data_IF_012696686472
#
_entry.id   IF_012696686472
#
_cell.length_a   1.000
_cell.length_b   1.000
_cell.length_c   1.000
_cell.angle_alpha   90.00
_cell.angle_beta   90.00
_cell.angle_gamma   90.00
#
_symmetry.space_group_name_H-M   'P 1'
#
loop_
_entity.id
_entity.type
_entity.pdbx_description
1 polymer ?
#
# COMPACT_ATOMS: atom_id res chain seq x y z
N UNK A 1 37.63 -6.58 -42.63
CA UNK A 1 35.91 -6.10 -42.26
C UNK A 1 35.65 -7.23 -41.51
N UNK A 2 34.93 -6.51 -40.07
CA UNK A 2 34.49 -7.38 -38.90
C UNK A 2 33.19 -6.95 -39.38
N UNK A 3 32.41 -7.77 -39.16
CA UNK A 3 31.08 -8.15 -38.74
C UNK A 3 30.51 -7.85 -37.81
N UNK A 4 29.25 -6.90 -37.77
CA UNK A 4 28.65 -6.06 -36.70
C UNK A 4 27.79 -7.30 -35.57
N UNK A 5 28.55 -6.50 -34.26
CA UNK A 5 27.85 -7.93 -33.55
C UNK A 5 26.04 -8.43 -33.70
N UNK A 6 25.99 -9.10 -33.60
CA UNK A 6 24.26 -9.51 -33.72
C UNK A 6 23.88 -9.04 -32.09
N UNK A 7 22.96 -8.20 -32.06
CA UNK A 7 22.53 -7.69 -30.78
C UNK A 7 21.91 -9.03 -30.33
N UNK A 8 22.36 -9.03 -29.09
CA UNK A 8 21.98 -10.37 -28.33
C UNK A 8 20.18 -9.90 -28.21
N UNK A 9 19.43 -10.91 -28.86
CA UNK A 9 17.86 -10.64 -28.28
C UNK A 9 17.31 -10.91 -27.01
N UNK A 10 16.65 -10.39 -26.08
CA UNK A 10 16.97 -10.31 -24.59
C UNK A 10 16.32 -11.48 -24.80
N UNK A 11 16.30 -12.72 -23.89
CA UNK A 11 15.64 -13.79 -22.97
C UNK A 11 14.22 -13.47 -22.50
N UNK A 12 13.23 -14.50 -22.03
CA UNK A 12 11.74 -14.03 -22.12
C UNK A 12 11.72 -13.44 -20.88
N UNK A 13 12.70 -14.02 -20.14
CA UNK A 13 12.78 -13.08 -18.50
C UNK A 13 13.12 -11.53 -18.42
N UNK A 14 14.25 -11.62 -19.19
CA UNK A 14 14.88 -10.14 -18.97
C UNK A 14 13.15 -8.48 -19.76
N UNK A 15 12.96 -9.43 -21.51
CA UNK A 15 12.12 -9.05 -21.74
C UNK A 15 10.60 -8.48 -20.81
N UNK A 16 10.23 -9.59 -19.93
CA UNK A 16 9.28 -9.47 -19.49
C UNK A 16 9.48 -8.38 -18.24
N UNK A 17 10.47 -8.82 -17.11
CA UNK A 17 11.34 -7.37 -16.34
C UNK A 17 11.29 -6.10 -17.07
N UNK A 18 11.57 -6.04 -18.67
CA UNK A 18 11.88 -4.35 -18.72
C UNK A 18 10.19 -4.08 -19.43
N UNK A 19 9.29 -4.83 -19.67
CA UNK A 19 7.87 -4.96 -19.73
C UNK A 19 7.26 -4.42 -18.62
N UNK A 20 7.31 -4.91 -17.93
CA UNK A 20 6.82 -5.03 -16.40
C UNK A 20 7.35 -3.41 -15.75
N UNK A 21 8.67 -3.01 -15.89
CA UNK A 21 9.43 -1.65 -15.19
C UNK A 21 8.31 -0.74 -16.25
N UNK A 22 8.96 -0.74 -17.38
CA UNK A 22 7.82 0.20 -18.35
C UNK A 22 6.65 0.27 -18.06
N UNK A 23 5.54 -0.54 -17.92
CA UNK A 23 4.13 -0.49 -17.24
C UNK A 23 3.92 0.19 -16.12
N UNK A 24 4.88 0.16 -15.09
CA UNK A 24 4.85 0.52 -13.80
C UNK A 24 5.51 1.72 -13.77
N UNK A 25 6.21 2.23 -14.96
CA UNK A 25 6.55 3.60 -14.68
C UNK A 25 5.06 4.38 -15.79
N UNK A 26 4.51 4.05 -16.58
CA UNK A 26 3.64 4.69 -17.51
C UNK A 26 2.32 3.97 -16.92
N UNK A 27 1.69 2.82 -16.41
CA UNK A 27 0.63 2.58 -16.09
C UNK A 27 -0.58 1.92 -17.03
N UNK A 28 0.17 1.87 -18.37
CA UNK A 28 -0.53 1.84 -19.71
C UNK A 28 0.74 1.61 -20.60
N UNK A 29 0.82 0.44 -21.46
CA UNK A 29 2.03 -0.04 -22.48
C UNK A 29 1.13 -0.30 -23.67
N UNK A 30 1.10 -0.07 -24.59
CA UNK A 30 0.74 -0.09 -25.79
C UNK A 30 1.85 -1.16 -26.82
N UNK A 31 1.30 -2.22 -27.95
CA UNK A 31 1.97 -3.28 -28.14
C UNK A 31 3.29 -2.82 -28.94
N UNK A 32 2.52 -1.34 -29.59
CA UNK A 32 3.59 -0.98 -30.82
C UNK A 32 5.11 -0.20 -29.88
N UNK A 33 4.56 0.64 -28.38
CA UNK A 33 5.98 1.30 -27.70
C UNK A 33 6.70 0.34 -27.51
N UNK A 34 5.90 -1.14 -26.34
CA UNK A 34 6.34 -2.33 -26.34
C UNK A 34 7.90 -2.77 -27.45
N UNK A 35 6.89 -3.27 -28.47
CA UNK A 35 7.61 -3.74 -29.28
C UNK A 35 9.13 -2.58 -30.07
N UNK A 36 8.93 -1.36 -30.27
CA UNK A 36 10.20 -0.39 -30.55
C UNK A 36 11.23 -0.21 -29.35
N UNK A 37 10.42 -0.13 -27.91
CA UNK A 37 11.34 -0.53 -27.20
C UNK A 37 12.65 -1.32 -26.62
N UNK A 38 11.81 -2.60 -26.77
CA UNK A 38 12.09 -4.51 -26.68
C UNK A 38 12.90 -4.67 -27.86
N UNK A 39 12.78 -3.40 -29.17
CA UNK A 39 13.33 -4.10 -30.77
C UNK A 39 13.02 -5.90 -30.75
N UNK A 40 12.04 -5.65 -30.62
CA UNK A 40 11.40 -6.82 -30.91
C UNK A 40 10.03 -6.77 -32.62
N UNK A 41 9.13 -8.17 -32.42
CA UNK A 41 8.30 -8.32 -33.78
C UNK A 41 7.32 -7.62 -32.40
N UNK A 42 5.83 -7.06 -32.76
CA UNK A 42 4.83 -6.87 -32.25
C UNK A 42 4.28 -8.02 -31.78
N UNK A 43 4.33 -9.58 -32.81
CA UNK A 43 4.15 -10.93 -32.73
C UNK A 43 4.78 -11.29 -31.31
N UNK A 44 5.76 -11.06 -31.20
CA UNK A 44 6.40 -11.53 -29.78
C UNK A 44 6.04 -10.80 -28.80
N UNK A 45 5.78 -9.66 -28.84
CA UNK A 45 5.13 -8.64 -27.65
C UNK A 45 3.66 -9.09 -27.65
N UNK A 46 2.47 -9.15 -28.49
CA UNK A 46 1.36 -9.75 -27.97
C UNK A 46 1.44 -11.87 -27.30
N UNK A 47 2.67 -12.20 -27.62
CA UNK A 47 2.88 -13.21 -26.70
C UNK A 47 3.30 -12.92 -25.62
N UNK A 48 3.83 -12.48 -25.20
CA UNK A 48 4.58 -12.06 -24.19
C UNK A 48 3.03 -11.50 -23.58
N UNK A 49 2.83 -10.48 -23.43
CA UNK A 49 1.84 -9.82 -23.32
C UNK A 49 0.25 -10.69 -22.64
N UNK A 50 0.45 -11.54 -23.73
CA UNK A 50 -0.93 -12.60 -23.25
C UNK A 50 -0.26 -13.53 -22.08
N UNK A 51 0.79 -14.10 -22.12
CA UNK A 51 1.24 -14.80 -21.01
C UNK A 51 1.27 -14.29 -19.68
N UNK A 52 1.86 -12.68 -19.79
CA UNK A 52 1.65 -12.33 -18.42
C UNK A 52 0.47 -12.00 -18.37
N UNK A 53 -0.71 -11.55 -18.76
CA UNK A 53 -2.20 -12.20 -18.52
C UNK A 53 -3.21 -13.26 -18.35
N UNK A 54 -2.23 -14.03 -18.54
CA UNK A 54 -2.48 -15.59 -18.09
C UNK A 54 -2.33 -15.75 -16.66
N UNK A 55 -0.97 -14.98 -16.41
CA UNK A 55 -0.06 -15.49 -14.85
C UNK A 55 -0.79 -13.92 -14.04
N UNK A 56 -2.04 -12.86 -15.05
CA UNK A 56 -2.64 -11.84 -13.80
C UNK A 56 -1.85 -11.04 -14.11
N UNK A 57 -0.75 -11.04 -14.47
CA UNK A 57 0.66 -9.76 -14.07
C UNK A 57 0.02 -8.28 -14.46
N UNK A 58 -0.60 -8.63 -15.67
CA UNK A 58 -0.73 -7.57 -16.69
C UNK A 58 -2.71 -7.50 -16.77
N UNK A 59 -3.51 -6.47 -17.67
CA UNK A 59 -4.32 -6.51 -17.67
C UNK A 59 -4.68 -6.34 -19.35
N UNK A 60 -5.34 -6.91 -20.02
CA UNK A 60 -5.25 -6.60 -21.35
C UNK A 60 -6.13 -5.27 -22.13
N UNK A 61 -5.95 -4.38 -22.63
CA UNK A 61 -6.49 -3.37 -23.75
C UNK A 61 -6.87 -3.66 -24.88
N UNK A 62 -7.79 -2.90 -25.82
CA UNK A 62 -7.27 -2.91 -27.51
C UNK A 62 -6.37 -2.95 -27.73
N UNK A 63 -5.40 -2.51 -27.43
CA UNK A 63 -4.21 -1.72 -28.26
C UNK A 63 -2.36 -2.35 -27.46
N UNK A 64 -2.63 -3.11 -26.32
CA UNK A 64 -1.60 -3.18 -25.05
C UNK A 64 -2.30 -3.62 -24.69
N UNK A 65 -1.61 -3.50 -22.99
CA UNK A 65 -1.61 -3.96 -21.61
C UNK A 65 -1.87 -2.52 -20.37
N UNK A 66 -2.74 -2.92 -19.35
CA UNK A 66 -2.85 -1.82 -18.44
C UNK A 66 -1.76 -2.79 -17.14
N UNK A 67 -1.40 -2.01 -16.48
CA UNK A 67 -1.10 -2.28 -15.21
C UNK A 67 -2.31 -3.59 -14.53
N UNK A 68 -2.28 -4.82 -13.92
CA UNK A 68 -2.90 -5.39 -13.25
C UNK A 68 -2.97 -4.60 -12.12
N UNK A 69 -4.28 -4.01 -11.52
CA UNK A 69 -4.58 -2.68 -10.47
C UNK A 69 -3.52 -2.84 -9.36
N UNK A 70 -2.94 -4.05 -9.10
CA UNK A 70 -2.09 -5.00 -8.11
C UNK A 70 -1.11 -5.59 -7.78
N UNK A 71 -0.83 -6.53 -9.13
CA UNK A 71 0.12 -7.26 -9.35
C UNK A 71 1.39 -6.21 -9.23
N UNK A 72 1.07 -5.33 -10.09
CA UNK A 72 2.32 -4.25 -10.42
C UNK A 72 2.45 -2.94 -9.52
N UNK A 73 1.66 -2.64 -9.08
CA UNK A 73 1.92 -1.33 -8.20
C UNK A 73 2.60 -2.05 -6.95
N UNK A 74 2.98 -3.26 -6.43
CA UNK A 74 3.92 -3.90 -5.48
C UNK A 74 5.66 -3.40 -5.74
N UNK A 75 6.11 -3.57 -6.94
CA UNK A 75 7.36 -2.90 -7.40
C UNK A 75 7.42 -1.72 -7.14
N UNK A 76 6.29 -0.74 -7.86
CA UNK A 76 6.18 0.46 -8.21
C UNK A 76 5.94 1.50 -6.96
N UNK A 77 5.24 0.74 -6.22
CA UNK A 77 4.85 1.11 -4.58
C UNK A 77 6.01 0.62 -3.89
N UNK A 78 7.06 0.21 -4.37
CA UNK A 78 8.22 0.00 -3.68
C UNK A 78 9.48 0.77 -4.32
N UNK A 79 9.25 1.49 -5.01
CA UNK A 79 10.19 2.89 -5.40
C UNK A 79 9.85 3.92 -4.67
N UNK A 80 10.20 4.49 -3.80
CA UNK A 80 10.09 5.60 -3.58
C UNK A 80 10.29 6.81 -4.65
N UNK A 81 9.15 7.07 -4.87
CA UNK A 81 9.32 8.67 -5.92
C UNK A 81 9.66 9.24 -5.21
N UNK A 82 10.60 10.24 -6.07
CA UNK A 82 11.93 11.29 -5.05
C UNK A 82 11.03 12.44 -3.77
N UNK A 83 11.57 12.73 -3.19
CA UNK A 83 11.52 13.16 -1.85
C UNK A 83 10.71 14.61 -1.90
N UNK A 84 9.62 14.77 -3.06
CA UNK A 84 8.32 15.43 -3.36
C UNK A 84 6.50 14.82 -3.27
N UNK A 85 6.75 13.40 -3.22
CA UNK A 85 5.65 12.92 -3.68
C UNK A 85 4.90 13.00 -2.17
N UNK A 86 3.66 13.28 -2.31
CA UNK A 86 2.42 13.82 -1.05
C UNK A 86 2.37 12.02 0.03
N UNK A 87 2.41 10.88 -1.08
CA UNK A 87 2.73 9.89 0.12
C UNK A 87 3.75 9.94 1.04
N UNK A 88 4.95 10.12 0.25
CA UNK A 88 6.14 10.04 1.37
C UNK A 88 6.12 11.63 2.83
N UNK A 89 5.98 12.39 2.19
CA UNK A 89 5.54 13.60 3.30
C UNK A 89 4.63 12.98 4.46
N UNK A 90 3.19 12.61 4.14
CA UNK A 90 1.96 11.55 4.80
C UNK A 90 3.29 10.50 5.56
N UNK A 91 3.64 9.84 4.72
CA UNK A 91 4.44 8.77 5.34
C UNK A 91 5.07 9.42 7.02
N UNK A 92 5.90 9.69 6.52
CA UNK A 92 6.89 10.48 7.34
C UNK A 92 6.58 11.45 8.48
N UNK A 93 5.52 11.95 8.69
CA UNK A 93 4.56 12.41 9.43
C UNK A 93 3.59 11.34 10.57
N UNK A 94 3.40 10.53 9.70
CA UNK A 94 2.84 9.16 10.46
C UNK A 94 3.55 8.35 10.94
N UNK A 95 4.80 8.44 10.40
CA UNK A 95 5.45 6.83 11.65
C UNK A 95 6.41 8.47 12.80
N UNK A 96 6.44 9.60 12.45
CA UNK A 96 6.58 10.43 13.87
C UNK A 96 5.79 10.49 14.66
N UNK A 97 4.63 9.82 14.81
CA UNK A 97 3.49 9.49 15.79
C UNK A 97 4.00 8.40 16.68
N UNK A 98 4.37 7.25 16.03
CA UNK A 98 4.71 6.01 16.54
C UNK A 98 6.06 6.08 17.59
N UNK A 99 5.96 6.18 18.59
CA UNK A 99 6.65 5.79 19.66
C UNK A 99 7.25 4.31 20.05
N UNK A 100 8.77 4.20 20.46
CA UNK A 100 9.21 2.99 20.36
C UNK A 100 9.02 2.15 21.71
N UNK A 101 9.13 1.32 21.16
CA UNK A 101 8.36 0.10 22.59
C UNK A 101 7.12 -0.31 22.30
N UNK A 102 6.02 0.59 21.16
CA UNK A 102 4.90 -0.21 20.73
C UNK A 102 4.77 -0.66 20.63
N UNK A 103 3.27 -1.51 19.95
CA UNK A 103 2.50 -2.12 19.02
C UNK A 103 1.86 -1.21 18.01
N UNK A 104 1.91 -1.52 16.86
CA UNK A 104 1.48 -0.73 15.55
C UNK A 104 0.81 -1.95 14.63
N UNK A 105 -0.40 -1.90 14.44
CA UNK A 105 -1.20 -2.45 13.09
C UNK A 105 -0.94 -1.33 12.03
N UNK A 106 -1.05 -2.36 10.91
CA UNK A 106 -1.16 -1.97 9.49
C UNK A 106 -2.15 -2.31 8.99
N UNK A 107 -3.15 -2.03 7.97
CA UNK A 107 -3.73 -2.67 7.03
C UNK A 107 -2.94 -2.24 5.44
N UNK A 108 -3.39 -2.89 4.28
CA UNK A 108 -2.72 -2.75 3.34
C UNK A 108 -2.85 -1.26 2.58
N UNK A 109 -2.22 -1.16 1.48
CA UNK A 109 -2.06 0.17 1.03
C UNK A 109 -0.88 0.83 0.77
N UNK A 110 -0.68 1.95 -0.31
CA UNK A 110 0.52 2.57 -0.32
C UNK A 110 0.84 3.18 0.51
N UNK A 111 0.20 4.32 0.88
CA UNK A 111 0.54 5.09 2.40
C UNK A 111 1.03 4.42 3.71
N UNK A 112 0.19 3.50 3.97
CA UNK A 112 0.49 2.47 4.96
C UNK A 112 1.80 1.55 4.59
N UNK A 113 2.12 0.89 3.49
CA UNK A 113 3.63 0.68 3.27
C UNK A 113 4.59 1.54 3.35
N UNK A 114 4.58 2.35 3.01
CA UNK A 114 5.40 3.82 2.72
C UNK A 114 5.97 4.27 4.58
N UNK A 115 4.89 4.57 5.39
CA UNK A 115 5.08 4.66 6.27
C UNK A 115 5.26 3.42 7.40
N UNK A 116 5.25 1.86 7.65
CA UNK A 116 5.83 0.99 7.76
C UNK A 116 7.20 0.67 7.31
N UNK A 117 7.33 1.43 5.96
CA UNK A 117 8.90 1.59 5.70
C UNK A 117 9.94 2.59 6.14
N UNK A 118 9.30 3.85 6.70
CA UNK A 118 9.70 5.02 7.66
C UNK A 118 10.12 4.45 9.27
N UNK A 119 9.06 3.58 9.37
CA UNK A 119 9.72 2.63 10.97
C UNK A 119 10.34 1.90 10.93
N UNK A 120 10.65 1.70 9.75
CA UNK A 120 12.02 -0.01 9.94
C UNK A 120 13.40 0.43 9.73
N UNK A 121 13.13 1.96 9.57
CA UNK A 121 15.02 2.29 9.20
C UNK A 121 14.87 3.53 10.27
N UNK A 122 14.04 3.81 11.59
CA UNK A 122 14.29 4.50 12.43
C UNK A 122 15.31 3.89 13.56
N UNK A 123 16.19 4.77 13.54
CA UNK A 123 17.46 4.39 14.62
C UNK A 123 17.23 4.45 15.78
N UNK A 124 16.25 5.38 16.52
CA UNK A 124 15.84 5.03 17.85
C UNK A 124 14.69 3.91 18.15
N UNK A 125 14.04 3.21 17.20
CA UNK A 125 13.54 2.13 17.14
C UNK A 125 14.26 0.98 17.77
N UNK A 126 15.47 0.98 18.33
CA UNK A 126 16.24 -0.14 18.43
C UNK A 126 15.77 -0.87 20.01
N UNK A 127 16.39 -2.56 19.40
CA UNK A 127 16.01 -3.32 20.74
C UNK A 127 16.61 -3.17 21.68
N UNK A 128 16.03 -3.00 22.79
CA UNK A 128 16.61 -2.51 24.16
C UNK A 128 15.72 -3.37 25.61
N UNK A 129 17.07 -4.24 26.18
CA UNK A 129 17.07 -4.96 27.19
C UNK A 129 15.99 -6.87 27.00
N UNK A 130 16.41 -7.01 26.10
CA UNK A 130 15.54 -8.09 25.43
C UNK A 130 13.46 -7.74 24.83
N UNK A 131 13.79 -6.71 24.56
CA UNK A 131 12.19 -6.12 24.40
C UNK A 131 12.47 -5.56 22.64
N UNK A 132 11.74 -5.91 21.34
CA UNK A 132 11.46 -5.33 20.10
C UNK A 132 11.59 -4.03 20.60
N UNK A 133 12.27 -3.50 19.61
CA UNK A 133 11.95 -1.83 19.40
C UNK A 133 10.31 -1.26 19.06
N UNK A 134 10.00 -2.46 18.04
CA UNK A 134 8.59 -1.92 17.76
C UNK A 134 8.05 -3.42 17.51
N UNK A 135 6.66 -3.57 17.83
CA UNK A 135 5.89 -4.78 17.48
C UNK A 135 5.05 -4.45 16.22
N UNK A 136 5.15 -4.70 14.84
CA UNK A 136 3.75 -4.97 14.10
C UNK A 136 3.14 -5.74 14.04
N UNK A 137 1.77 -5.64 13.84
CA UNK A 137 1.00 -6.42 13.83
C UNK A 137 0.04 -5.79 12.06
N UNK A 138 -0.01 -6.93 11.33
CA UNK A 138 -0.43 -6.85 9.76
C UNK A 138 -1.47 -7.88 9.59
N UNK A 139 -2.56 -7.55 8.87
CA UNK A 139 -3.15 -8.29 7.68
C UNK A 139 -2.68 -7.79 6.28
N UNK A 140 -1.76 -7.21 5.92
CA UNK A 140 -0.77 -7.01 4.71
C UNK A 140 0.59 -7.57 4.33
N UNK A 141 0.14 -8.76 3.38
CA UNK A 141 1.46 -9.78 3.34
C UNK A 141 2.77 -8.86 2.77
N UNK A 142 2.80 -8.04 1.99
CA UNK A 142 3.67 -6.77 1.64
C UNK A 142 4.38 -6.46 2.84
N UNK A 143 3.59 -5.74 4.42
CA UNK A 143 4.25 -5.03 4.84
C UNK A 143 5.07 -6.54 5.56
N UNK A 144 4.47 -7.37 6.10
CA UNK A 144 4.73 -8.52 6.99
C UNK A 144 5.88 -8.91 6.22
N UNK A 145 6.57 -9.04 4.97
CA UNK A 145 7.52 -9.74 4.26
C UNK A 145 8.83 -8.58 4.47
N UNK A 146 8.17 -7.25 4.71
CA UNK A 146 9.75 -6.32 4.40
C UNK A 146 9.80 -6.42 6.21
N UNK A 147 8.83 -6.07 7.08
CA UNK A 147 8.86 -6.31 8.48
C UNK A 147 10.11 -7.32 9.18
N UNK A 148 9.73 -8.62 8.67
CA UNK A 148 10.22 -9.65 9.49
C UNK A 148 11.61 -9.37 9.15
N UNK A 149 12.50 -8.67 8.02
CA UNK A 149 13.33 -9.00 7.90
C UNK A 149 14.66 -8.02 8.53
N UNK A 150 13.80 -6.98 10.05
CA UNK A 150 14.59 -6.28 10.95
C UNK A 150 14.44 -6.73 11.77
N UNK A 151 15.54 -7.03 12.09
CA UNK A 151 15.77 -8.07 13.57
C UNK A 151 15.57 -6.92 15.01
N UNK A 152 15.28 -5.52 14.65
CA UNK A 152 14.19 -4.70 15.90
C UNK A 152 13.13 -4.77 15.70
N UNK A 153 12.54 -5.44 15.12
CA UNK A 153 10.70 -5.65 14.69
C UNK A 153 10.36 -6.73 15.41
N UNK A 154 9.44 -6.62 15.77
CA UNK A 154 8.30 -8.03 15.95
C UNK A 154 7.58 -8.22 14.91
N UNK A 155 7.18 -8.83 14.15
CA UNK A 155 5.88 -9.07 13.26
C UNK A 155 5.09 -10.28 13.95
N UNK A 156 3.82 -9.70 13.86
CA UNK A 156 2.69 -10.40 13.61
C UNK A 156 1.83 -10.36 12.52
N UNK A 157 2.01 -11.20 12.11
CA UNK A 157 0.87 -11.36 10.82
C UNK A 157 -0.36 -12.05 10.86
N UNK A 158 -1.55 -11.04 10.52
CA UNK A 158 -2.94 -11.83 10.95
C UNK A 158 -2.97 -13.14 10.25
N UNK A 159 -4.29 -14.27 10.29
CA UNK A 159 -4.51 -15.25 9.54
C UNK A 159 -5.68 -14.47 8.66
N UNK A 160 -6.19 -15.67 7.43
CA UNK A 160 -7.46 -15.19 6.87
C UNK A 160 -7.30 -15.67 5.16
N UNK A 161 -8.08 -15.67 4.41
CA UNK A 161 -7.23 -15.96 3.04
C UNK A 161 -6.69 -14.63 2.39
N UNK A 162 -6.16 -14.96 1.58
CA UNK A 162 -5.35 -13.69 0.95
C UNK A 162 -6.19 -13.08 -0.23
N UNK A 163 -6.74 -11.89 0.02
CA UNK A 163 -6.67 -11.18 -1.47
C UNK A 163 -5.95 -11.18 -2.22
N UNK A 164 -5.94 -11.27 -4.15
CA UNK A 164 -4.57 -11.11 -4.65
C UNK A 164 -4.88 -9.82 -5.00
N UNK A 165 -5.91 -8.88 -4.65
CA UNK A 165 -5.68 -7.48 -5.05
C UNK A 165 -5.45 -6.33 -4.53
N UNK A 166 -5.17 -6.92 -2.99
CA UNK A 166 -4.39 -5.92 -2.24
C UNK A 166 -3.46 -6.61 -1.15
N UNK A 167 -2.97 -7.72 -1.28
CA UNK A 167 -2.30 -8.74 -0.50
C UNK A 167 -2.45 -8.77 0.89
N UNK A 168 -3.82 -8.21 1.02
CA UNK A 168 -4.57 -8.39 2.61
C UNK A 168 -5.32 -9.82 3.09
N UNK A 169 -4.86 -10.08 4.12
CA UNK A 169 -5.88 -11.31 4.45
C UNK A 169 -6.96 -10.96 5.51
N UNK A 170 -8.27 -11.44 5.00
CA UNK A 170 -9.52 -11.23 5.38
C UNK A 170 -10.41 -12.16 5.60
N UNK A 171 -11.34 -12.24 6.68
CA UNK A 171 -12.28 -13.46 6.93
C UNK A 171 -11.83 -13.65 8.76
N UNK A 172 -12.73 -14.59 8.81
CA UNK A 172 -12.99 -14.42 10.39
C UNK A 172 -11.17 -15.19 10.97
N UNK A 173 -10.39 -15.75 10.46
CA UNK A 173 -9.26 -16.24 10.91
C UNK A 173 -8.44 -15.16 11.17
N UNK A 174 -8.61 -13.85 10.69
CA UNK A 174 -7.72 -12.64 11.37
C UNK A 174 -8.45 -12.15 11.97
N UNK A 175 -10.07 -12.24 12.79
CA UNK A 175 -10.31 -11.75 13.62
C UNK A 175 -10.18 -12.86 15.13
N UNK A 176 -9.80 -14.61 14.68
CA UNK A 176 -9.68 -14.77 16.16
C UNK A 176 -7.86 -14.45 16.74
N UNK A 177 -7.39 -13.87 15.53
CA UNK A 177 -6.38 -13.48 15.94
C UNK A 177 -6.12 -12.15 16.78
N UNK A 178 -6.84 -11.09 16.13
CA UNK A 178 -7.00 -9.84 16.78
C UNK A 178 -7.71 -9.93 17.93
N UNK A 179 -8.58 -10.68 18.44
CA UNK A 179 -8.88 -11.04 19.81
C UNK A 179 -8.70 -11.25 20.48
N UNK A 180 -7.13 -11.90 20.28
CA UNK A 180 -6.18 -12.01 21.52
C UNK A 180 -5.41 -10.81 21.70
N UNK A 181 -4.89 -9.90 20.85
CA UNK A 181 -4.54 -8.30 20.80
C UNK A 181 -4.76 -7.02 21.63
N UNK A 182 -4.01 -6.30 21.68
CA UNK A 182 -4.37 -4.46 21.47
C UNK A 182 -3.05 -4.09 20.88
N UNK A 183 -3.51 -2.89 20.23
CA UNK A 183 -2.62 -2.20 19.35
C UNK A 183 -2.76 -0.46 19.90
N UNK A 184 -1.69 -0.53 20.13
CA UNK A 184 -1.10 0.97 21.16
C UNK A 184 -1.75 1.75 19.89
N UNK A 185 -1.16 2.02 18.27
CA UNK A 185 -1.68 2.79 17.64
C UNK A 185 -2.34 1.84 16.45
N UNK A 186 -3.23 2.25 15.56
CA UNK A 186 -3.41 1.32 14.16
C UNK A 186 -3.28 2.79 13.23
N UNK A 187 -2.44 2.11 12.24
CA UNK A 187 -1.96 3.22 11.17
C UNK A 187 -2.74 2.55 9.95
N UNK A 188 -4.23 3.05 9.54
CA UNK A 188 -5.26 2.88 8.64
C UNK A 188 -5.03 3.94 6.98
N UNK A 189 -5.18 3.04 6.55
CA UNK A 189 -5.12 3.40 4.38
C UNK A 189 -6.53 2.91 4.38
N UNK A 190 -7.33 4.36 3.76
CA UNK A 190 -8.73 3.86 3.21
C UNK A 190 -8.90 4.34 1.70
N UNK A 191 -10.03 4.12 1.20
CA UNK A 191 -10.14 4.39 -0.25
C UNK A 191 -11.07 5.69 0.08
N UNK A 192 -11.94 6.06 1.05
CA UNK A 192 -12.47 7.30 1.41
C UNK A 192 -12.20 7.75 2.66
N UNK A 193 -12.73 9.03 2.90
CA UNK A 193 -12.95 9.20 4.50
C UNK A 193 -14.38 10.74 4.30
N UNK A 194 -15.06 10.65 4.61
CA UNK A 194 -16.29 11.62 4.61
C UNK A 194 -16.51 12.05 6.07
N UNK A 195 -16.65 13.29 6.36
CA UNK A 195 -17.26 13.50 8.01
C UNK A 195 -18.55 12.91 8.06
N UNK A 196 -19.23 12.29 7.40
CA UNK A 196 -20.75 11.79 8.06
C UNK A 196 -20.40 10.10 7.78
N UNK A 197 -19.95 9.76 6.59
CA UNK A 197 -20.39 8.46 6.46
C UNK A 197 -18.65 7.87 7.04
N UNK A 198 -17.67 8.55 7.60
CA UNK A 198 -16.45 7.79 7.87
C UNK A 198 -15.59 7.21 7.52
N UNK A 199 -14.69 6.83 7.44
CA UNK A 199 -13.69 6.00 6.59
C UNK A 199 -14.39 4.88 6.36
N UNK A 200 -13.63 4.66 5.00
CA UNK A 200 -14.71 3.51 4.18
C UNK A 200 -13.13 3.15 2.89
N UNK A 201 -13.90 1.63 2.52
CA UNK A 201 -12.93 0.88 1.48
C UNK A 201 -13.47 0.58 0.55
N UNK A 202 -13.37 -0.11 -0.51
CA UNK A 202 -13.87 -0.91 -1.76
C UNK A 202 -14.69 -2.10 -1.77
N UNK A 203 -14.11 -2.85 0.02
CA UNK A 203 -14.34 -4.34 -0.07
C UNK A 203 -14.79 -4.46 1.28
N UNK A 204 -15.85 -5.04 1.09
CA UNK A 204 -16.52 -5.67 3.03
C UNK A 204 -15.91 -6.46 3.65
N UNK A 205 -14.91 -7.44 2.86
CA UNK A 205 -14.49 -8.26 3.37
C UNK A 205 -12.66 -7.68 4.57
N UNK A 206 -12.46 -6.53 3.53
CA UNK A 206 -11.23 -5.75 3.85
C UNK A 206 -11.89 -5.17 5.16
N UNK A 207 -12.84 -4.10 4.66
CA UNK A 207 -13.25 -3.45 5.90
C UNK A 207 -13.98 -4.26 7.00
N UNK A 208 -14.30 -5.74 7.04
CA UNK A 208 -14.31 -6.34 7.93
C UNK A 208 -13.18 -6.22 9.29
N UNK A 209 -12.10 -6.74 8.25
CA UNK A 209 -10.81 -6.81 9.25
C UNK A 209 -10.41 -5.50 9.97
N UNK A 210 -10.38 -4.69 8.93
CA UNK A 210 -9.86 -3.17 9.38
C UNK A 210 -10.62 -2.26 10.59
N UNK A 211 -12.43 -2.90 10.50
CA UNK A 211 -13.23 -2.42 12.10
C UNK A 211 -12.83 -3.50 13.37
N UNK A 212 -12.55 -4.56 12.86
CA UNK A 212 -11.47 -5.44 13.90
C UNK A 212 -10.56 -5.00 14.80
N UNK A 213 -9.41 -3.88 13.45
CA UNK A 213 -8.34 -3.36 14.61
C UNK A 213 -8.59 -2.60 14.68
N UNK A 214 -9.18 -1.56 13.97
CA UNK A 214 -9.86 -0.25 14.85
C UNK A 214 -10.61 -0.52 16.41
N UNK A 215 -11.37 -1.52 16.62
CA UNK A 215 -12.03 -2.11 17.83
C UNK A 215 -10.87 -2.30 19.05
N UNK A 216 -9.60 -2.55 18.18
CA UNK A 216 -8.43 -3.19 19.12
C UNK A 216 -7.72 -2.10 19.35
N UNK A 217 -7.23 -0.77 18.80
CA UNK A 217 -6.20 0.22 18.96
C UNK A 217 -6.64 1.53 19.90
N UNK A 218 -5.90 1.56 20.35
CA UNK A 218 -6.08 2.65 21.09
C UNK A 218 -6.68 4.21 20.60
N UNK A 219 -5.57 3.99 19.65
CA UNK A 219 -5.04 5.25 18.94
C UNK A 219 -5.28 5.00 17.45
N UNK A 220 -6.48 5.54 16.36
CA UNK A 220 -6.41 5.50 15.06
C UNK A 220 -5.94 6.82 14.08
N UNK A 221 -5.13 6.09 13.81
CA UNK A 221 -3.95 7.35 12.81
C UNK A 221 -4.63 6.87 11.36
N UNK A 222 -5.82 7.44 10.50
CA UNK A 222 -5.30 7.48 9.08
C UNK A 222 -4.67 8.01 8.39
N UNK A 223 -4.15 7.54 7.20
CA UNK A 223 -3.17 8.11 6.61
C UNK A 223 -3.66 8.16 4.97
N UNK A 224 -3.94 9.47 4.49
CA UNK A 224 -4.88 9.92 3.46
C UNK A 224 -4.35 10.26 2.22
N UNK A 225 -4.15 10.46 1.52
CA UNK A 225 -4.16 11.68 0.05
C UNK A 225 -5.59 12.62 -0.03
N UNK A 226 -5.40 13.81 -0.27
CA UNK A 226 -6.24 14.68 -0.23
C UNK A 226 -7.50 14.37 -1.17
N UNK A 227 -7.02 13.43 -2.03
CA UNK A 227 -7.75 13.03 -3.54
C UNK A 227 -9.16 11.95 -2.47
N UNK A 228 -8.76 11.18 -1.44
CA UNK A 228 -9.40 10.50 -0.75
C UNK A 228 -10.72 11.60 0.21
N UNK A 229 -10.50 12.52 0.86
CA UNK A 229 -11.42 13.03 1.76
C UNK A 229 -12.81 13.82 0.91
N UNK A 230 -13.54 14.00 1.67
CA UNK A 230 -15.01 14.26 1.11
C UNK A 230 -15.58 13.01 0.50
N UNK A 231 -14.78 11.59 0.02
CA UNK A 231 -15.30 10.57 -0.72
C UNK A 231 -15.94 9.57 -0.07
N UNK A 232 -16.45 8.81 -0.53
CA UNK A 232 -16.63 7.69 0.17
C UNK A 232 -16.82 6.35 -0.82
N UNK A 233 -16.54 5.03 -0.24
CA UNK A 233 -16.36 4.01 -0.91
C UNK A 233 -17.62 2.92 -0.59
N UNK A 234 -17.27 1.61 -1.09
CA UNK A 234 -18.60 0.57 -0.77
C UNK A 234 -18.58 0.07 0.30
N UNK A 235 -17.85 0.11 0.99
CA UNK A 235 -17.89 -0.51 2.32
C UNK A 235 -17.28 0.45 3.92
N UNK A 236 -17.60 0.74 4.83
CA UNK A 236 -17.84 1.24 5.59
C UNK A 236 -16.41 0.32 6.82
N UNK A 237 -15.78 1.19 7.25
CA UNK A 237 -15.00 0.69 8.20
C UNK A 237 -14.91 0.97 9.78
N UNK A 238 -15.14 2.51 10.18
CA UNK A 238 -15.68 2.70 10.92
C UNK A 238 -16.11 4.01 11.06
N UNK A 239 -16.62 5.18 12.24
CA UNK A 239 -17.21 6.14 12.31
C UNK A 239 -15.98 7.30 12.31
N UNK A 240 -16.30 8.64 11.30
CA UNK A 240 -15.39 9.71 11.39
C UNK A 240 -15.20 10.38 12.84
N UNK A 241 -15.67 10.12 13.89
CA UNK A 241 -15.38 10.20 15.68
C UNK A 241 -14.66 8.84 16.42
N UNK A 242 -14.28 7.81 15.05
CA UNK A 242 -13.38 6.93 16.16
C UNK A 242 -11.72 7.48 15.53
N UNK A 243 -11.91 8.32 14.43
CA UNK A 243 -10.31 9.02 14.10
C UNK A 243 -9.41 9.75 14.81
N UNK A 244 -8.79 9.25 15.78
CA UNK A 244 -8.05 10.14 16.68
C UNK A 244 -7.39 11.27 15.62
N UNK A 245 -6.66 10.73 14.59
CA UNK A 245 -5.49 11.38 13.75
C UNK A 245 -5.85 11.22 12.26
N UNK A 246 -6.03 12.36 11.74
CA UNK A 246 -6.08 12.07 10.16
C UNK A 246 -4.43 13.02 9.60
N UNK A 247 -3.39 12.27 8.56
CA UNK A 247 -2.93 12.74 8.10
C UNK A 247 -2.80 12.45 6.59
N UNK A 248 -3.14 13.80 6.24
CA UNK A 248 -2.99 14.33 4.66
C UNK A 248 -2.28 15.57 4.31
N UNK A 249 -1.87 15.25 2.90
CA UNK A 249 -1.39 15.90 2.18
C UNK A 249 -1.95 17.90 2.32
N UNK A 250 -1.37 18.63 1.85
CA UNK A 250 -1.32 20.21 2.09
C UNK A 250 -2.63 20.48 0.72
N UNK A 251 -2.86 19.36 -0.70
CA UNK A 251 -3.91 19.74 -1.39
C UNK A 251 -5.42 19.47 -1.26
N UNK A 252 -5.82 18.64 0.19
CA UNK A 252 -7.20 18.83 1.10
C UNK A 252 -7.92 20.20 1.00
N UNK A 253 -9.22 19.74 0.43
CA UNK A 253 -10.51 20.78 0.80
C UNK A 253 -10.48 21.48 2.07
N UNK A 254 -10.27 22.72 2.03
CA UNK A 254 -10.59 23.66 4.00
C UNK A 254 -11.90 23.24 4.24
N UNK A 255 -13.22 23.14 3.58
CA UNK A 255 -14.22 22.73 3.95
C UNK A 255 -14.21 21.42 5.12
N UNK A 256 -13.83 20.12 4.03
CA UNK A 256 -13.83 19.15 4.49
C UNK A 256 -12.95 18.90 5.55
N UNK A 257 -11.67 19.62 5.69
CA UNK A 257 -10.55 19.32 6.85
C UNK A 257 -11.50 20.28 8.00
N UNK A 258 -12.48 21.73 8.07
CA UNK A 258 -13.13 21.81 8.99
C UNK A 258 -14.14 20.83 9.32
N UNK A 259 -14.86 19.91 8.35
CA UNK A 259 -15.82 19.46 9.30
C UNK A 259 -15.51 18.08 9.71
N UNK A 260 -14.11 17.46 8.73
CA UNK A 260 -13.74 16.59 10.20
C UNK A 260 -13.16 16.90 11.28
N UNK A 261 -12.58 18.36 11.26
CA UNK A 261 -11.65 18.77 13.10
C UNK A 261 -13.26 18.89 13.72
N UNK A 262 -14.71 19.13 13.39
CA UNK A 262 -15.41 19.22 13.88
C UNK A 262 -16.44 18.49 14.27
N UNK A 263 -15.88 16.78 14.09
CA UNK A 263 -16.07 15.79 13.91
C UNK A 263 -14.81 14.87 14.85
N UNK A 264 -14.38 15.84 15.63
CA UNK A 264 -13.22 15.27 16.25
C UNK A 264 -12.06 14.76 16.60
N UNK A 265 -11.60 14.83 15.05
CA UNK A 265 -10.40 14.30 13.81
C UNK A 265 -9.03 15.55 13.95
N UNK A 266 -8.56 15.46 14.77
CA UNK A 266 -7.34 15.86 15.04
C UNK A 266 -6.55 15.37 13.19
N UNK A 267 -6.34 16.82 12.44
CA UNK A 267 -5.81 16.90 11.08
C UNK A 267 -4.52 17.42 11.13
N UNK A 268 -3.55 16.73 10.67
CA UNK A 268 -2.08 17.30 10.35
C UNK A 268 -1.94 17.29 8.86
N UNK A 269 -1.35 18.29 8.14
CA UNK A 269 -1.13 18.84 7.29
C UNK A 269 0.23 18.57 6.83
N UNK A 270 0.51 17.78 5.77
CA UNK A 270 2.11 17.68 5.62
C UNK A 270 2.22 17.85 3.67
#
# INVERSE_FOLDING_TARGET
MSSPAAEEALDRSRRWDVLLDLLAERGRLSVGEAASRLRVSEATVRRDFTALADQRLVTRTHGGVVAASVAYDLPARYRGRGSGDPTDRIAAAAAALVEAGTVVGFNGGRTTTATARRLAVRDDLESSAGRPGLTVVTNALNIATEMVLRPHIRTVTLGGVVRPYSYELTGDLARLVLDQLWLDVFVLGVEGLDPVAGATCHDDSEAGVDAAMVARARRLVVVAGADKLGTRSFARICGAEEVDVLVTDTGADGSVVADLRSAGVDVLQV
#
